data_IF_119951160905
#
_entry.id   IF_119951160905
#
_cell.length_a   1.000
_cell.length_b   1.000
_cell.length_c   1.000
_cell.angle_alpha   90.00
_cell.angle_beta   90.00
_cell.angle_gamma   90.00
#
_symmetry.space_group_name_H-M   'P 1'
#
loop_
_entity.id
_entity.type
_entity.pdbx_description
1 polymer ?
#
# COMPACT_ATOMS: atom_id res chain seq x y z
N UNK A 1 -0.73 44.99 -1.92
CA UNK A 1 -0.74 44.30 -0.54
C UNK A 1 0.34 43.38 -0.71
N UNK A 2 1.54 43.63 0.25
CA UNK A 2 2.65 42.76 0.25
C UNK A 2 2.41 41.17 0.97
N UNK A 3 2.30 40.14 0.17
CA UNK A 3 1.67 39.12 0.71
C UNK A 3 3.26 38.39 1.66
N UNK A 4 2.86 38.56 2.59
CA UNK A 4 4.07 37.99 3.68
C UNK A 4 4.59 36.99 3.51
N UNK A 5 5.94 36.27 3.06
CA UNK A 5 6.25 35.24 3.48
C UNK A 5 6.03 34.53 4.76
N UNK A 6 5.46 33.98 5.11
CA UNK A 6 5.43 33.09 6.46
C UNK A 6 6.57 31.94 6.41
N UNK A 7 8.15 32.35 6.40
CA UNK A 7 8.87 31.52 6.78
C UNK A 7 8.50 30.00 7.88
N UNK A 8 7.79 28.99 7.21
CA UNK A 8 7.45 27.86 7.85
C UNK A 8 8.81 27.28 8.60
N UNK A 9 8.88 28.08 10.27
CA UNK A 9 9.85 26.87 10.93
C UNK A 9 10.44 25.61 10.73
N UNK A 10 11.03 24.93 9.78
CA UNK A 10 11.58 24.13 10.12
C UNK A 10 11.51 23.23 11.18
N UNK A 11 10.80 22.28 12.11
CA UNK A 11 11.22 21.81 13.02
C UNK A 11 11.77 20.76 11.99
N UNK A 12 13.15 19.92 12.47
CA UNK A 12 14.08 19.14 12.01
C UNK A 12 13.01 17.58 12.80
N UNK A 13 13.27 16.98 11.58
CA UNK A 13 12.54 15.35 11.42
C UNK A 13 13.70 14.53 12.97
N UNK A 14 12.74 14.01 14.25
CA UNK A 14 13.47 13.69 15.43
C UNK A 14 14.38 12.14 15.01
N UNK A 15 15.07 11.83 14.41
CA UNK A 15 14.41 10.41 13.84
C UNK A 15 15.05 9.76 15.30
N UNK A 16 15.76 9.78 16.41
CA UNK A 16 16.25 9.17 17.64
C UNK A 16 14.85 8.65 18.17
N UNK A 17 13.95 9.84 18.20
CA UNK A 17 12.69 10.30 19.15
C UNK A 17 11.85 9.50 18.21
N UNK A 18 11.49 9.37 16.99
CA UNK A 18 10.98 8.47 15.77
C UNK A 18 11.43 6.84 16.55
N UNK A 19 12.85 6.11 16.13
CA UNK A 19 13.47 5.30 16.32
C UNK A 19 13.19 4.76 17.93
N UNK A 20 12.95 5.69 19.18
CA UNK A 20 13.47 5.05 20.47
C UNK A 20 11.23 4.54 20.17
N UNK A 21 10.44 4.68 19.10
CA UNK A 21 8.65 4.41 19.55
C UNK A 21 8.71 3.50 18.72
N UNK A 22 9.89 2.28 17.93
CA UNK A 22 9.55 1.89 17.56
C UNK A 22 10.95 0.49 18.24
N UNK A 23 10.55 -0.16 19.03
CA UNK A 23 11.31 -0.99 20.15
C UNK A 23 12.00 -1.89 19.05
N UNK A 24 11.94 -2.72 17.81
CA UNK A 24 12.21 -4.03 16.76
C UNK A 24 14.01 -3.20 16.38
N UNK A 25 13.88 -1.60 16.22
CA UNK A 25 15.24 -1.14 15.77
C UNK A 25 16.30 -0.69 16.94
N UNK A 26 15.51 -1.37 18.10
CA UNK A 26 17.10 -1.44 18.90
C UNK A 26 17.62 -3.06 18.56
N UNK A 27 16.97 -3.82 18.14
CA UNK A 27 17.18 -5.43 17.92
C UNK A 27 17.79 -5.56 16.86
N UNK A 28 17.24 -4.88 15.07
CA UNK A 28 17.79 -5.57 14.17
C UNK A 28 18.25 -4.15 13.52
N UNK A 29 18.75 -4.40 12.76
CA UNK A 29 18.69 -3.05 11.17
C UNK A 29 17.44 -3.77 10.31
N UNK A 30 16.82 -2.55 9.94
CA UNK A 30 15.60 -3.02 9.18
C UNK A 30 15.10 -2.21 8.29
N UNK A 31 15.60 -3.38 7.46
CA UNK A 31 14.92 -3.11 5.75
C UNK A 31 14.18 -3.70 4.55
N UNK A 32 13.13 -4.34 5.61
CA UNK A 32 11.99 -4.99 5.11
C UNK A 32 10.84 -4.17 4.93
N UNK A 33 10.46 -2.78 5.42
CA UNK A 33 9.39 -2.35 5.40
C UNK A 33 8.31 -2.53 4.36
N UNK A 34 8.70 -3.07 3.11
CA UNK A 34 7.68 -3.12 1.65
C UNK A 34 7.47 -4.38 2.02
N UNK A 35 7.79 -4.99 3.23
CA UNK A 35 7.40 -6.15 3.45
C UNK A 35 6.42 -6.45 4.53
N UNK A 36 6.51 -6.58 5.40
CA UNK A 36 5.88 -5.72 6.87
C UNK A 36 6.93 -4.67 7.45
N UNK A 37 5.76 -3.76 8.27
CA UNK A 37 6.98 -3.45 9.25
C UNK A 37 6.70 -3.42 10.11
N UNK A 38 8.09 -2.54 11.29
CA UNK A 38 7.90 -3.00 12.53
C UNK A 38 6.82 -2.09 13.02
N UNK A 39 6.09 -2.44 14.16
CA UNK A 39 5.13 -1.74 14.30
C UNK A 39 5.31 -0.51 15.99
N UNK A 40 5.29 0.53 15.46
CA UNK A 40 5.73 1.56 16.70
C UNK A 40 4.83 1.16 18.03
N UNK A 41 4.79 1.22 19.29
CA UNK A 41 4.53 1.06 20.82
C UNK A 41 2.98 1.67 20.55
N UNK A 42 3.17 2.93 20.44
CA UNK A 42 1.61 3.90 20.31
C UNK A 42 0.71 3.37 19.50
N UNK A 43 1.01 2.26 18.31
CA UNK A 43 0.11 1.56 17.62
C UNK A 43 -0.13 0.36 17.93
N UNK A 44 0.70 -0.15 19.04
CA UNK A 44 0.68 -1.42 19.10
C UNK A 44 -0.18 -1.34 20.81
N UNK A 45 0.32 -0.38 21.65
CA UNK A 45 -0.72 -0.05 22.34
C UNK A 45 -2.08 0.08 22.43
N UNK A 46 -2.42 0.94 21.22
CA UNK A 46 -3.78 1.18 21.13
C UNK A 46 -4.86 0.29 20.62
N UNK A 47 -4.67 -0.88 20.15
CA UNK A 47 -4.39 -2.14 19.83
C UNK A 47 -5.47 -2.86 21.00
N UNK A 48 -3.88 -2.95 21.38
CA UNK A 48 -4.00 -3.70 23.17
C UNK A 48 -5.11 -3.64 24.32
N UNK A 49 -4.59 -2.15 24.02
CA UNK A 49 -5.95 -1.33 25.31
C UNK A 49 -7.33 -1.25 24.86
N UNK A 50 -7.98 -1.38 23.58
CA UNK A 50 -8.85 -2.25 23.45
C UNK A 50 -9.50 -3.35 23.21
N UNK A 51 -8.55 -4.48 23.44
CA UNK A 51 -8.83 -5.96 23.54
C UNK A 51 -8.85 -6.11 25.09
N UNK A 52 -8.17 -5.27 25.78
CA UNK A 52 -8.41 -5.40 27.64
C UNK A 52 -9.61 -4.76 28.01
N UNK A 53 -10.24 -3.68 27.25
CA UNK A 53 -11.43 -2.81 27.75
C UNK A 53 -12.45 -4.23 27.94
N UNK A 54 -12.29 -4.95 26.25
CA UNK A 54 -13.02 -6.04 25.94
C UNK A 54 -12.77 -7.04 27.26
N UNK A 55 -12.27 -7.58 27.39
CA UNK A 55 -11.83 -8.42 28.33
C UNK A 55 -12.43 -7.89 29.36
N UNK A 56 -11.90 -6.96 30.03
CA UNK A 56 -12.30 -6.91 31.47
C UNK A 56 -13.75 -6.09 31.39
N UNK A 57 -14.50 -5.66 30.51
CA UNK A 57 -15.47 -5.41 30.65
C UNK A 57 -16.95 -5.62 30.10
N UNK A 58 -16.17 -6.89 28.85
CA UNK A 58 -17.42 -7.87 28.23
C UNK A 58 -17.32 -7.32 27.26
N UNK A 59 -17.39 -8.00 25.85
CA UNK A 59 -17.13 -7.91 24.28
C UNK A 59 -18.49 -7.55 23.78
N UNK A 60 -19.66 -8.05 24.69
CA UNK A 60 -21.16 -7.73 23.75
C UNK A 60 -21.74 -6.48 25.16
N UNK A 61 -21.55 -5.82 26.27
CA UNK A 61 -21.77 -4.86 26.70
C UNK A 61 -22.15 -4.00 25.79
N UNK A 62 -23.50 -2.96 26.10
CA UNK A 62 -23.89 -2.28 24.76
C UNK A 62 -23.50 -1.07 24.55
N UNK A 63 -22.70 -0.38 25.97
CA UNK A 63 -21.65 0.79 25.77
C UNK A 63 -20.48 0.42 25.13
N UNK A 64 -20.02 -0.58 25.80
CA UNK A 64 -18.34 -1.40 24.95
C UNK A 64 -18.29 -1.19 23.24
N UNK A 65 -19.87 -2.07 22.53
CA UNK A 65 -20.11 -1.80 21.26
C UNK A 65 -20.67 -0.58 20.82
N UNK A 66 -20.84 0.35 21.41
CA UNK A 66 -20.92 1.67 21.06
C UNK A 66 -19.72 2.12 20.82
N UNK A 67 -19.17 2.39 21.57
CA UNK A 67 -17.45 2.83 21.92
C UNK A 67 -16.62 2.41 21.10
N UNK A 68 -16.94 1.02 20.65
CA UNK A 68 -15.57 0.10 19.84
C UNK A 68 -16.74 0.21 18.09
N UNK A 69 -17.79 0.87 17.97
CA UNK A 69 -18.08 1.37 16.86
C UNK A 69 -18.41 2.83 16.39
N UNK A 70 -17.95 3.44 17.53
CA UNK A 70 -17.55 4.99 17.32
C UNK A 70 -16.07 5.16 16.97
N UNK A 71 -15.47 4.27 17.59
CA UNK A 71 -13.78 4.28 17.58
C UNK A 71 -13.25 4.30 15.86
N UNK A 72 -14.24 3.01 15.99
CA UNK A 72 -14.10 2.05 14.02
C UNK A 72 -14.39 3.29 13.43
N UNK A 73 -15.91 4.00 13.28
CA UNK A 73 -15.99 5.08 12.12
C UNK A 73 -14.66 6.66 12.14
N UNK A 74 -14.12 6.67 13.77
CA UNK A 74 -13.32 7.66 13.14
C UNK A 74 -12.47 7.11 12.71
N UNK A 75 -11.69 5.71 12.93
CA UNK A 75 -10.72 5.46 12.02
C UNK A 75 -10.94 5.32 10.87
N UNK A 76 -12.29 5.28 10.16
CA UNK A 76 -12.53 5.35 8.73
C UNK A 76 -12.95 6.69 8.28
N UNK A 77 -12.83 7.89 8.86
CA UNK A 77 -12.75 9.04 8.59
C UNK A 77 -11.22 9.38 8.79
N UNK A 78 -10.49 8.88 9.85
CA UNK A 78 -9.33 9.34 9.30
C UNK A 78 -8.59 8.87 7.78
N UNK A 79 -8.97 7.22 8.00
CA UNK A 79 -8.76 6.78 7.03
C UNK A 79 -9.11 8.06 5.22
N UNK A 80 -9.87 8.13 5.17
CA UNK A 80 -10.84 8.90 3.97
C UNK A 80 -9.73 10.15 4.58
N UNK A 81 -9.74 10.62 5.40
CA UNK A 81 -8.48 12.01 5.36
C UNK A 81 -7.26 11.95 4.64
N UNK A 82 -6.80 10.84 5.38
CA UNK A 82 -5.81 10.58 5.02
C UNK A 82 -4.96 10.71 3.28
N UNK A 83 -6.40 9.90 2.52
CA UNK A 83 -6.62 9.56 1.21
C UNK A 83 -6.87 11.06 0.29
N UNK A 84 -7.46 11.96 1.56
CA UNK A 84 -8.30 13.46 0.72
C UNK A 84 -9.57 12.36 0.18
N UNK A 85 -10.87 11.65 0.68
CA UNK A 85 -11.49 11.22 0.21
C UNK A 85 -12.70 11.22 1.00
N UNK A 86 -13.89 10.89 0.45
CA UNK A 86 -15.00 11.18 1.58
C UNK A 86 -14.80 9.49 2.58
N UNK A 87 -15.11 9.64 3.78
CA UNK A 87 -15.37 8.04 4.37
C UNK A 87 -16.62 7.20 3.72
N UNK A 88 -17.36 7.95 2.82
CA UNK A 88 -18.70 7.42 2.10
C UNK A 88 -18.19 6.30 1.26
N UNK A 89 -16.61 7.02 0.94
CA UNK A 89 -15.94 5.82 -0.44
C UNK A 89 -15.09 4.71 0.18
N UNK A 90 -14.91 4.97 1.65
CA UNK A 90 -14.16 4.30 2.27
C UNK A 90 -14.68 2.25 2.62
N UNK A 91 -14.56 1.42 2.46
CA UNK A 91 -14.88 0.01 3.02
C UNK A 91 -13.63 -0.15 3.69
N UNK A 92 -13.52 -0.69 4.73
CA UNK A 92 -12.54 -2.00 5.54
C UNK A 92 -12.23 -3.16 5.00
N UNK A 93 -11.44 -3.66 4.88
CA UNK A 93 -11.05 -5.11 3.88
C UNK A 93 -10.07 -5.64 5.00
N UNK A 94 -9.37 -7.04 5.35
CA UNK A 94 -8.71 -8.04 6.22
C UNK A 94 -7.49 -7.53 5.33
N UNK A 95 -7.56 -7.14 4.20
CA UNK A 95 -5.90 -7.04 3.32
C UNK A 95 -6.53 -6.34 2.37
N UNK A 96 -4.83 -5.80 1.33
CA UNK A 96 -5.26 -5.31 0.02
C UNK A 96 -6.05 -6.43 -0.82
N UNK A 97 -5.38 -7.63 -0.98
CA UNK A 97 -5.58 -8.66 -1.50
C UNK A 97 -7.11 -8.74 -1.88
N UNK A 98 -7.82 -8.66 -0.26
CA UNK A 98 -9.27 -8.85 -0.22
C UNK A 98 -10.09 -7.55 -1.16
N UNK A 99 -9.84 -6.39 -1.22
CA UNK A 99 -9.98 -4.88 -1.93
C UNK A 99 -9.85 -5.46 -3.69
N UNK A 100 -8.50 -5.75 -3.62
CA UNK A 100 -8.35 -6.36 -5.33
C UNK A 100 -9.40 -7.48 -5.99
N UNK A 101 -9.57 -8.51 -4.63
CA UNK A 101 -10.67 -9.47 -5.27
C UNK A 101 -12.03 -9.25 -5.28
N UNK A 102 -12.63 -7.86 -4.55
CA UNK A 102 -13.82 -7.49 -4.77
C UNK A 102 -14.33 -6.48 -5.95
N UNK A 103 -12.77 -5.81 -6.32
CA UNK A 103 -12.99 -5.15 -7.67
C UNK A 103 -13.46 -6.19 -8.59
N UNK A 104 -12.24 -6.91 -8.43
CA UNK A 104 -12.35 -7.88 -10.05
C UNK A 104 -13.27 -8.90 -9.93
N UNK A 105 -14.19 -9.20 -9.02
CA UNK A 105 -15.24 -10.07 -8.77
C UNK A 105 -16.85 -9.34 -8.97
N UNK A 106 -16.51 -7.63 -8.83
CA UNK A 106 -18.08 -6.86 -8.70
C UNK A 106 -17.74 -6.28 -10.36
N UNK A 107 -16.92 -6.11 -11.26
CA UNK A 107 -16.89 -6.21 -12.57
C UNK A 107 -17.91 -7.47 -13.39
N UNK A 108 -18.93 -6.84 -14.30
CA UNK A 108 -19.54 -7.71 -15.16
C UNK A 108 -18.99 -7.75 -16.14
N UNK A 109 -18.64 -9.22 -16.04
CA UNK A 109 -17.12 -9.52 -17.22
C UNK A 109 -18.07 -10.05 -18.44
N UNK A 110 -17.84 -10.19 -19.62
CA UNK A 110 -18.30 -10.73 -20.93
C UNK A 110 -16.77 -11.45 -21.39
N UNK A 111 -16.98 -12.43 -22.13
CA UNK A 111 -15.52 -12.97 -22.83
C UNK A 111 -15.22 -12.43 -23.81
N UNK A 112 -13.93 -12.14 -24.22
CA UNK A 112 -12.98 -11.65 -24.69
C UNK A 112 -13.09 -9.68 -24.35
N UNK A 113 -13.62 -9.70 -22.91
CA UNK A 113 -13.20 -8.04 -22.00
C UNK A 113 -11.71 -8.26 -21.84
N UNK A 114 -10.97 -7.33 -21.71
CA UNK A 114 -9.40 -7.07 -21.43
C UNK A 114 -9.31 -6.39 -20.11
N UNK A 115 -8.57 -6.70 -19.45
CA UNK A 115 -7.69 -6.18 -18.42
C UNK A 115 -5.96 -6.15 -18.66
N UNK A 116 -6.07 -4.68 -18.45
CA UNK A 116 -4.24 -4.11 -18.30
C UNK A 116 -3.54 -4.58 -17.14
N UNK A 117 -2.63 -5.21 -17.53
CA UNK A 117 -1.62 -4.88 -16.72
C UNK A 117 -0.38 -4.62 -16.38
N UNK A 118 0.63 -4.11 -15.70
CA UNK A 118 2.12 -4.26 -15.77
C UNK A 118 2.74 -5.70 -15.97
N UNK A 119 4.00 -5.33 -16.05
CA UNK A 119 5.03 -6.64 -16.44
C UNK A 119 5.57 -7.13 -14.72
N UNK A 120 5.55 -6.52 -13.78
CA UNK A 120 5.73 -6.07 -12.63
C UNK A 120 4.56 -6.79 -11.45
N UNK A 121 3.04 -6.50 -11.51
CA UNK A 121 2.32 -6.79 -10.60
C UNK A 121 2.98 -7.69 -9.55
N UNK A 122 2.53 -7.86 -8.62
CA UNK A 122 2.48 -8.44 -7.18
C UNK A 122 1.69 -10.05 -7.29
N UNK A 123 1.68 -10.91 -6.79
CA UNK A 123 0.94 -11.89 -7.00
C UNK A 123 -0.58 -11.44 -6.85
N UNK A 124 -0.68 -10.46 -5.83
CA UNK A 124 -2.14 -10.03 -5.22
C UNK A 124 -2.58 -9.36 -6.18
N UNK A 125 -1.90 -8.60 -7.01
CA UNK A 125 -2.39 -7.92 -7.99
C UNK A 125 -2.04 -8.20 -9.38
N UNK A 126 -1.78 -9.43 -9.31
CA UNK A 126 -1.85 -10.22 -10.57
C UNK A 126 -3.18 -11.21 -10.20
N UNK A 127 -3.13 -12.25 -9.46
CA UNK A 127 -4.11 -13.27 -9.17
C UNK A 127 -5.34 -13.28 -9.55
N UNK A 128 -5.97 -11.63 -9.01
CA UNK A 128 -7.72 -11.84 -9.13
C UNK A 128 -7.79 -11.76 -10.54
N UNK A 129 -7.36 -10.84 -11.02
CA UNK A 129 -7.40 -10.65 -13.08
C UNK A 129 -7.60 -12.25 -13.37
N UNK A 130 -6.45 -13.17 -13.19
CA UNK A 130 -5.93 -14.25 -14.29
C UNK A 130 -7.18 -15.39 -13.49
N UNK A 131 -7.84 -15.20 -12.59
CA UNK A 131 -8.55 -16.37 -11.90
C UNK A 131 -9.81 -15.48 -12.78
N UNK A 132 -10.60 -13.64 -13.34
CA UNK A 132 -11.48 -14.08 -14.38
C UNK A 132 -11.31 -14.55 -15.53
N UNK A 133 -10.19 -14.69 -15.88
CA UNK A 133 -9.30 -15.18 -17.26
C UNK A 133 -10.16 -17.10 -17.10
N UNK A 134 -9.76 -17.82 -16.16
CA UNK A 134 -10.25 -19.08 -16.25
C UNK A 134 -11.56 -19.11 -16.37
N UNK A 135 -12.48 -18.12 -15.29
CA UNK A 135 -13.76 -18.14 -14.95
C UNK A 135 -14.88 -17.28 -16.82
N UNK A 136 -14.04 -16.56 -16.85
CA UNK A 136 -15.00 -15.41 -17.68
C UNK A 136 -15.02 -15.73 -19.20
N UNK A 137 -13.53 -16.46 -19.52
CA UNK A 137 -12.85 -15.73 -20.81
C UNK A 137 -12.28 -14.20 -20.76
N UNK A 138 -11.98 -13.82 -19.58
CA UNK A 138 -11.00 -12.07 -20.09
C UNK A 138 -9.69 -12.72 -20.43
N UNK A 139 -9.44 -11.65 -21.54
CA UNK A 139 -7.92 -11.22 -21.77
C UNK A 139 -7.21 -10.61 -21.38
N UNK A 140 -6.11 -11.68 -20.62
CA UNK A 140 -5.01 -10.49 -19.80
C UNK A 140 -3.89 -9.46 -21.00
N UNK A 141 -3.79 -8.27 -20.97
CA UNK A 141 -2.57 -7.57 -21.39
C UNK A 141 -1.75 -7.26 -20.33
N UNK A 142 -0.44 -6.95 -21.03
CA UNK A 142 0.78 -6.40 -20.18
C UNK A 142 1.19 -5.61 -21.22
N UNK A 143 1.76 -4.70 -20.17
CA UNK A 143 2.95 -3.45 -20.85
C UNK A 143 4.11 -3.70 -19.90
N UNK A 144 5.52 -3.09 -20.33
CA UNK A 144 6.04 -3.01 -19.60
C UNK A 144 6.50 -1.77 -18.88
N UNK A 145 6.73 -1.69 -17.29
CA UNK A 145 7.13 -0.20 -16.80
C UNK A 145 8.55 0.51 -16.83
N UNK A 146 9.54 -0.42 -17.32
CA UNK A 146 10.80 0.08 -18.17
C UNK A 146 11.21 0.09 -19.36
N UNK A 147 12.35 1.00 -19.83
CA UNK A 147 13.60 1.58 -18.94
C UNK A 147 12.79 2.61 -18.40
N UNK A 148 12.08 3.29 -18.91
CA UNK A 148 12.60 5.24 -18.26
C UNK A 148 11.17 5.07 -18.27
N UNK A 149 10.58 5.66 -17.20
CA UNK A 149 9.19 6.31 -16.62
C UNK A 149 8.62 7.37 -17.22
N UNK A 150 9.19 7.61 -18.61
CA UNK A 150 8.53 8.83 -18.85
C UNK A 150 7.92 8.53 -20.20
N UNK A 151 8.31 7.13 -20.74
CA UNK A 151 7.96 6.17 -22.23
C UNK A 151 6.59 5.60 -21.40
N UNK A 152 6.20 5.56 -20.16
CA UNK A 152 5.11 4.51 -19.42
C UNK A 152 4.09 4.28 -20.16
N UNK A 153 3.37 6.23 -20.24
CA UNK A 153 2.11 6.30 -20.49
C UNK A 153 1.97 5.55 -21.96
N UNK A 154 2.85 5.88 -22.86
CA UNK A 154 2.60 5.50 -24.02
C UNK A 154 2.88 4.46 -24.47
N UNK A 155 3.40 3.54 -23.42
CA UNK A 155 3.51 1.86 -23.52
C UNK A 155 1.84 1.43 -23.46
N UNK A 156 1.57 1.72 -22.17
CA UNK A 156 0.06 1.80 -21.67
C UNK A 156 -1.16 2.04 -22.84
N UNK A 157 -0.67 3.59 -23.88
CA UNK A 157 -1.87 3.73 -24.78
C UNK A 157 -1.50 2.47 -25.82
N UNK A 158 -0.66 1.92 -26.10
CA UNK A 158 -0.40 1.02 -27.19
C UNK A 158 -0.86 -0.04 -27.03
N UNK A 159 -1.63 -0.64 -25.38
CA UNK A 159 -2.19 -2.13 -25.50
C UNK A 159 -3.80 -1.87 -24.75
N UNK A 160 -4.20 -0.66 -24.98
CA UNK A 160 -5.54 -0.14 -24.94
C UNK A 160 -6.07 -0.42 -25.78
N UNK A 161 -7.19 -0.90 -25.86
CA UNK A 161 -8.42 -0.87 -26.71
C UNK A 161 -9.94 -0.74 -26.31
N UNK A 162 -10.87 -1.38 -27.36
CA UNK A 162 -12.43 -1.02 -27.03
C UNK A 162 -13.03 -1.77 -26.22
N UNK A 163 -12.12 -2.98 -25.91
CA UNK A 163 -12.44 -3.99 -25.36
C UNK A 163 -11.74 -3.38 -23.98
N UNK A 164 -10.99 -3.32 -23.28
CA UNK A 164 -10.28 -2.32 -22.24
C UNK A 164 -11.53 -2.34 -21.37
N UNK A 165 -11.56 -2.99 -19.82
CA UNK A 165 -12.70 -2.72 -19.44
C UNK A 165 -11.41 -2.07 -17.96
N UNK A 166 -10.77 -2.51 -17.51
CA UNK A 166 -10.17 -1.81 -16.18
C UNK A 166 -8.47 -1.75 -16.30
N UNK A 167 -7.66 -1.07 -16.52
CA UNK A 167 -6.34 -0.99 -15.73
C UNK A 167 -5.88 -1.42 -14.68
N UNK A 168 -5.60 -2.49 -14.14
CA UNK A 168 -4.96 -2.40 -12.72
C UNK A 168 -3.81 -3.06 -12.77
N UNK A 169 -3.36 -1.78 -11.53
CA UNK A 169 -1.64 -1.42 -11.41
C UNK A 169 -1.31 -1.50 -10.22
N UNK A 170 -0.18 -1.68 -10.09
CA UNK A 170 0.69 -1.12 -8.35
C UNK A 170 0.65 0.21 -8.67
N UNK A 171 0.74 0.89 -7.69
CA UNK A 171 1.02 2.24 -7.69
C UNK A 171 2.29 2.33 -7.30
N UNK A 172 2.82 1.60 -6.71
CA UNK A 172 4.43 1.76 -6.57
C UNK A 172 4.42 -0.07 -6.32
N UNK A 173 5.34 -0.68 -7.40
CA UNK A 173 5.86 -1.91 -6.91
C UNK A 173 6.95 -2.11 -6.06
N UNK A 174 5.94 -3.37 -5.78
CA UNK A 174 6.72 -4.47 -4.32
C UNK A 174 8.11 -4.67 -4.47
N UNK A 175 8.77 -5.37 -6.19
CA UNK A 175 10.17 -5.54 -5.98
C UNK A 175 10.99 -4.36 -6.18
N UNK A 176 10.55 -3.59 -6.85
CA UNK A 176 11.36 -2.57 -8.03
C UNK A 176 11.04 -0.90 -7.45
N UNK A 177 10.03 -1.06 -6.36
CA UNK A 177 9.84 0.83 -5.93
C UNK A 177 9.55 1.36 -7.13
N UNK A 178 9.24 1.05 -8.24
CA UNK A 178 8.78 1.74 -9.24
C UNK A 178 7.39 2.46 -9.22
N UNK A 179 7.22 3.65 -9.00
CA UNK A 179 6.15 4.51 -8.92
C UNK A 179 5.70 5.10 -10.26
N UNK A 180 4.65 4.75 -10.34
CA UNK A 180 3.94 4.82 -11.92
C UNK A 180 3.23 5.97 -11.97
N UNK A 181 3.24 7.08 -12.95
CA UNK A 181 2.52 8.37 -13.11
C UNK A 181 1.10 8.35 -13.13
N UNK A 182 0.41 7.84 -11.86
CA UNK A 182 -1.02 7.67 -11.62
C UNK A 182 -1.97 8.55 -12.55
N UNK A 183 -2.05 9.36 -11.95
CA UNK A 183 -2.99 10.53 -12.92
C UNK A 183 -2.85 10.40 -14.56
N UNK A 184 -1.81 10.40 -15.21
CA UNK A 184 -1.58 10.42 -16.91
C UNK A 184 -1.89 9.09 -17.18
N UNK A 185 -1.77 7.74 -16.36
CA UNK A 185 -2.19 6.47 -16.34
C UNK A 185 -3.88 6.48 -16.42
N UNK A 186 -4.31 7.06 -15.10
CA UNK A 186 -5.98 7.52 -15.31
C UNK A 186 -6.82 8.18 -16.54
N UNK A 187 -5.76 9.44 -16.86
CA UNK A 187 -6.27 9.96 -18.16
C UNK A 187 -6.28 8.87 -19.01
N UNK A 188 -5.12 8.20 -19.46
CA UNK A 188 -5.04 7.78 -20.80
C UNK A 188 -6.09 6.45 -20.63
N UNK A 189 -6.86 5.82 -19.61
CA UNK A 189 -7.40 4.62 -19.76
C UNK A 189 -8.78 5.35 -19.43
N UNK A 190 -9.01 6.34 -18.73
CA UNK A 190 -10.44 6.72 -18.91
C UNK A 190 -10.76 7.61 -20.52
N UNK A 191 -9.53 7.49 -20.87
CA UNK A 191 -9.85 8.68 -22.86
C UNK A 191 -10.04 6.75 -23.78
N UNK A 192 -9.90 5.71 -22.90
CA UNK A 192 -10.16 4.48 -23.57
C UNK A 192 -11.81 3.69 -23.11
N UNK A 193 -12.60 4.46 -22.18
CA UNK A 193 -13.44 4.03 -21.29
C UNK A 193 -13.13 3.11 -20.31
N UNK A 194 -12.22 2.76 -20.09
CA UNK A 194 -11.81 1.77 -18.93
C UNK A 194 -11.62 2.34 -17.48
N UNK A 195 -12.18 1.89 -16.88
CA UNK A 195 -11.62 1.80 -15.17
C UNK A 195 -10.40 1.82 -14.56
N UNK A 196 -9.88 2.44 -13.94
CA UNK A 196 -8.68 2.26 -13.31
C UNK A 196 -8.72 2.03 -11.73
N UNK A 197 -7.88 0.99 -11.28
CA UNK A 197 -7.93 0.36 -10.14
C UNK A 197 -6.32 0.38 -9.37
N UNK A 198 -6.20 0.89 -8.16
CA UNK A 198 -4.39 0.92 -8.07
C UNK A 198 -4.73 -0.41 -6.77
N UNK A 199 -3.32 -1.09 -6.82
CA UNK A 199 -2.84 -1.90 -5.78
C UNK A 199 -2.42 -0.51 -5.09
N UNK A 200 -2.01 -0.12 -4.09
CA UNK A 200 -1.56 1.04 -2.84
C UNK A 200 -0.88 0.03 -2.14
N UNK A 201 -0.66 -1.07 -1.51
CA UNK A 201 0.23 -1.96 -1.16
C UNK A 201 1.51 -0.74 -0.27
N UNK A 202 2.42 -0.23 -1.57
CA UNK A 202 3.20 0.40 -1.55
C UNK A 202 3.69 1.89 -1.23
N UNK A 203 2.37 2.37 -1.34
CA UNK A 203 2.20 3.94 -1.37
C UNK A 203 2.09 4.34 0.12
N UNK A 204 1.13 4.56 0.43
CA UNK A 204 0.36 4.79 1.76
C UNK A 204 1.26 5.02 2.61
N UNK A 205 1.69 6.34 3.09
CA UNK A 205 3.00 5.86 4.23
C UNK A 205 4.86 6.73 3.68
N UNK A 206 4.69 6.83 2.55
CA UNK A 206 5.66 6.75 1.53
C UNK A 206 5.73 8.30 1.37
N UNK A 207 4.88 8.86 0.60
CA UNK A 207 4.59 10.24 0.38
C UNK A 207 2.77 10.93 0.33
N UNK A 208 2.41 12.04 -0.21
CA UNK A 208 1.30 12.45 0.34
C UNK A 208 0.42 12.17 -1.19
N UNK A 209 -0.94 11.24 -0.74
CA UNK A 209 -1.86 10.83 -1.48
C UNK A 209 -2.86 11.53 -1.62
N UNK A 210 -3.51 11.79 -3.43
CA UNK A 210 -4.81 12.27 -3.14
C UNK A 210 -5.23 11.38 -4.23
N UNK A 211 -6.67 10.83 -3.84
CA UNK A 211 -7.17 9.90 -4.37
C UNK A 211 -7.97 10.90 -5.11
N UNK A 212 -8.90 11.57 -4.77
CA UNK A 212 -10.12 12.88 -5.39
C UNK A 212 -9.01 13.35 -6.92
N UNK A 213 -8.13 13.68 -6.34
CA UNK A 213 -7.10 14.80 -7.43
C UNK A 213 -6.21 13.50 -8.66
N UNK A 214 -6.30 12.34 -8.06
CA UNK A 214 -5.33 11.32 -8.73
C UNK A 214 -6.62 10.95 -10.01
N UNK A 215 -8.01 10.39 -9.67
CA UNK A 215 -9.15 10.41 -10.46
C UNK A 215 -9.72 8.93 -10.48
N UNK A 216 -8.17 7.95 -9.88
CA UNK A 216 -8.91 6.88 -9.83
C UNK A 216 -10.22 5.88 -9.59
N UNK A 217 -10.51 5.29 -10.07
CA UNK A 217 -11.89 4.32 -9.68
C UNK A 217 -11.89 3.92 -8.50
N UNK A 218 -10.85 2.71 -8.60
CA UNK A 218 -10.72 1.94 -7.22
C UNK A 218 -9.27 2.11 -6.55
N UNK A 219 -8.64 2.24 -5.52
CA UNK A 219 -7.73 1.91 -4.85
C UNK A 219 -8.19 0.88 -3.73
N UNK A 220 -6.82 0.25 -3.38
CA UNK A 220 -6.88 -1.16 -2.23
C UNK A 220 -5.41 -0.92 -1.75
N UNK A 221 -5.27 -0.97 -0.02
CA UNK A 221 -4.78 0.57 0.66
C UNK A 221 -4.22 -0.87 1.73
N UNK A 222 -3.07 -0.97 2.12
CA UNK A 222 -3.00 -1.86 3.52
C UNK A 222 -2.14 -1.00 4.76
N UNK A 223 -2.39 -1.46 5.79
CA UNK A 223 -1.78 -0.82 7.17
C UNK A 223 -0.37 -1.50 7.65
N UNK A 224 0.21 -2.18 7.29
CA UNK A 224 0.97 -2.95 7.90
C UNK A 224 2.69 -3.07 7.24
N UNK A 225 2.33 -1.87 6.02
CA UNK A 225 3.61 -1.40 5.16
C UNK A 225 4.10 -0.27 5.82
N UNK A 226 4.06 0.21 4.72
CA UNK A 226 4.62 2.14 5.47
C UNK A 226 3.85 2.85 6.39
N UNK A 227 2.51 2.83 5.96
CA UNK A 227 1.63 3.13 7.34
C UNK A 227 2.37 2.27 8.56
N UNK A 228 2.98 1.62 8.87
CA UNK A 228 3.56 1.06 9.82
C UNK A 228 2.25 0.74 11.16
N UNK A 229 0.97 0.07 10.66
CA UNK A 229 -0.27 -0.28 11.46
C UNK A 229 -0.02 -1.95 11.18
N UNK A 230 -1.59 -2.05 12.26
CA UNK A 230 -1.49 -3.24 12.57
C UNK A 230 -1.41 -4.77 11.05
N UNK A 231 -1.41 -5.70 11.09
CA UNK A 231 -1.54 -6.85 9.89
C UNK A 231 -3.09 -7.34 10.69
N UNK A 232 -3.56 -7.53 9.04
CA UNK A 232 -5.26 -7.99 9.34
C UNK A 232 -6.20 -7.05 9.08
N UNK A 233 -5.91 -6.32 8.47
CA UNK A 233 -6.61 -4.88 8.07
C UNK A 233 -6.34 -3.71 6.23
N UNK A 234 -7.17 -3.35 6.24
CA UNK A 234 -6.53 -2.70 4.89
C UNK A 234 -8.24 -1.87 4.48
N UNK A 235 -7.83 -1.28 3.44
CA UNK A 235 -9.56 -0.13 2.90
C UNK A 235 -8.99 -0.21 1.79
N UNK A 236 -10.45 -0.64 1.07
CA UNK A 236 -11.00 -0.36 -0.22
C UNK A 236 -11.38 1.26 -0.63
N UNK A 237 -11.14 1.64 -1.07
CA UNK A 237 -11.58 3.32 -2.01
C UNK A 237 -12.33 2.49 -2.89
N UNK A 238 -13.34 2.78 -3.02
CA UNK A 238 -14.74 2.73 -4.40
C UNK A 238 -14.66 4.49 -4.74
N UNK A 239 -14.53 4.63 -6.08
CA UNK A 239 -15.36 6.22 -5.87
C UNK A 239 -16.26 6.23 -6.40
N UNK A 240 -17.60 7.30 -5.76
CA UNK A 240 -18.38 7.37 -5.94
C UNK A 240 -19.53 6.92 -7.29
N UNK A 241 -18.95 7.73 -8.48
CA UNK A 241 -19.35 7.59 -9.49
C UNK A 241 -18.94 6.28 -10.14
N UNK A 242 -17.91 5.11 -9.31
CA UNK A 242 -17.64 4.03 -9.80
C UNK A 242 -18.64 2.82 -8.97
N UNK A 243 -18.74 3.30 -8.00
CA UNK A 243 -19.61 2.52 -7.28
C UNK A 243 -20.96 1.56 -7.85
N UNK A 244 -21.25 1.89 -8.73
CA UNK A 244 -22.72 0.88 -9.35
C UNK A 244 -22.04 0.24 -10.39
N UNK A 245 -20.65 0.84 -11.07
CA UNK A 245 -20.14 -0.33 -12.09
C UNK A 245 -19.39 -1.79 -10.95
N UNK A 246 -19.84 -1.57 -9.88
CA UNK A 246 -19.31 -3.00 -8.85
C UNK A 246 -20.06 -3.81 -8.65
N UNK A 247 -20.72 -4.70 -8.72
CA UNK A 247 -21.54 -5.73 -8.21
C UNK A 247 -21.26 -6.25 -6.96
N UNK A 248 -22.18 -6.16 -5.86
CA UNK A 248 -21.88 -7.15 -4.59
C UNK A 248 -21.79 -8.71 -4.75
N UNK A 249 -20.54 -9.16 -5.10
CA UNK A 249 -20.06 -10.46 -4.93
C UNK A 249 -20.25 -11.43 -3.62
N UNK A 250 -20.14 -10.87 -2.73
CA UNK A 250 -19.70 -11.34 -1.65
C UNK A 250 -20.43 -10.49 -0.34
N UNK A 251 -21.63 -11.11 0.09
CA UNK A 251 -22.09 -10.97 1.24
C UNK A 251 -22.24 -11.50 2.24
N UNK A 252 -22.87 -10.62 3.84
CA UNK A 252 -23.46 -11.20 5.01
C UNK A 252 -23.28 -10.17 5.82
N UNK A 253 -23.20 -10.40 7.13
CA UNK A 253 -23.52 -9.31 8.28
C UNK A 253 -22.88 -8.04 8.07
N UNK A 254 -23.30 -6.93 8.53
CA UNK A 254 -22.98 -5.43 8.84
C UNK A 254 -22.39 -4.93 7.49
N UNK A 255 -23.02 -5.50 6.11
CA UNK A 255 -22.65 -4.63 4.93
C UNK A 255 -24.26 -4.37 3.77
N UNK A 256 -25.01 -4.62 4.98
CA UNK A 256 -26.63 -4.59 4.07
C UNK A 256 -27.33 -3.42 4.85
N UNK A 257 -27.94 -3.23 4.39
CA UNK A 257 -29.12 -1.62 4.53
C UNK A 257 -30.26 -2.52 4.87
N UNK A 258 -30.70 -3.39 4.64
CA UNK A 258 -32.11 -3.98 5.21
C UNK A 258 -32.40 -4.93 4.67
N UNK A 259 -33.25 -5.91 5.54
CA UNK A 259 -33.13 -7.23 4.96
C UNK A 259 -34.19 -7.99 5.76
N UNK A 260 -35.34 -8.44 4.60
CA UNK A 260 -36.35 -8.97 4.92
C UNK A 260 -36.47 -10.48 4.55
N UNK A 261 -35.79 -11.48 5.93
CA UNK A 261 -35.99 -12.95 5.55
C UNK A 261 -37.15 -13.65 5.04
N UNK A 262 -38.59 -13.08 5.17
CA UNK A 262 -39.44 -14.06 4.51
C UNK A 262 -39.62 -13.44 3.41
N UNK A 263 -39.82 -12.35 2.87
CA UNK A 263 -39.59 -12.05 1.58
C UNK A 263 -38.40 -12.00 0.54
N UNK A 264 -37.16 -12.39 0.97
CA UNK A 264 -36.26 -12.63 0.18
C UNK A 264 -35.65 -11.13 0.27
N UNK A 265 -36.27 -10.28 0.32
CA UNK A 265 -35.69 -8.84 -0.24
C UNK A 265 -34.85 -8.22 0.63
N UNK A 266 -33.67 -7.71 -0.05
CA UNK A 266 -32.70 -6.72 1.18
C UNK A 266 -32.41 -5.72 -0.14
N UNK A 267 -31.13 -4.93 0.23
CA UNK A 267 -30.77 -3.94 -0.13
C UNK A 267 -29.32 -3.25 0.55
N UNK A 268 -28.42 -2.99 -0.38
CA UNK A 268 -26.85 -2.50 0.30
C UNK A 268 -27.31 -0.86 0.02
N UNK A 269 -26.09 -0.42 1.71
CA UNK A 269 -25.95 1.00 1.51
C UNK A 269 -25.37 1.48 0.03
N UNK A 270 -25.59 2.62 -0.03
CA UNK A 270 -25.52 3.53 -1.14
C UNK A 270 -23.68 4.04 -1.12
N UNK A 271 -22.97 3.31 0.17
CA UNK A 271 -21.65 3.99 0.12
C UNK A 271 -20.58 2.47 -0.07
N UNK A 272 -19.15 2.55 -0.10
CA UNK A 272 -18.52 1.75 -0.34
C UNK A 272 -18.48 0.17 1.18
N UNK A 273 -19.11 1.16 1.92
CA UNK A 273 -19.74 0.16 3.13
C UNK A 273 -20.54 -1.14 2.53
N UNK A 274 -21.22 -1.33 1.30
CA UNK A 274 -21.71 -2.35 0.75
C UNK A 274 -20.90 -3.41 0.70
N UNK A 275 -19.24 -3.10 0.74
CA UNK A 275 -18.42 -4.14 0.94
C UNK A 275 -17.88 -4.67 1.41
N UNK A 276 -18.14 -4.16 3.50
CA UNK A 276 -18.14 -4.51 4.38
C UNK A 276 -19.20 -5.90 4.91
N UNK A 277 -18.20 -6.89 4.28
CA UNK A 277 -19.52 -8.37 5.15
C UNK A 277 -18.73 -9.40 6.02
N UNK A 278 -19.12 -9.74 6.83
CA UNK A 278 -18.83 -10.32 8.45
C UNK A 278 -18.46 -9.71 9.60
N UNK A 279 -18.56 -10.48 10.47
CA UNK A 279 -17.31 -9.80 11.41
C UNK A 279 -16.08 -9.20 11.50
N UNK A 280 -15.93 -8.19 12.28
CA UNK A 280 -14.59 -7.13 11.56
C UNK A 280 -14.14 -7.00 12.93
N UNK A 281 -12.23 -6.92 12.82
CA UNK A 281 -11.57 -6.47 14.48
C UNK A 281 -11.84 -5.33 14.33
N UNK A 282 -12.91 -4.54 15.15
CA UNK A 282 -12.76 -3.04 15.26
C UNK A 282 -11.73 -2.41 15.99
N UNK A 283 -10.98 -3.28 17.23
CA UNK A 283 -9.56 -3.00 17.25
C UNK A 283 -8.36 -2.80 16.64
N UNK A 284 -8.24 -3.28 15.40
CA UNK A 284 -7.48 -3.26 14.56
C UNK A 284 -8.04 -1.90 13.39
N UNK A 285 -9.07 -2.10 12.70
CA UNK A 285 -9.32 -0.55 12.67
C UNK A 285 -8.86 0.58 13.22
N UNK A 286 -9.19 0.58 14.46
CA UNK A 286 -8.50 1.61 15.70
C UNK A 286 -7.00 1.97 15.50
N UNK A 287 -6.32 0.87 15.50
CA UNK A 287 -4.86 1.02 14.94
C UNK A 287 -3.99 1.53 13.86
N UNK A 288 -4.76 1.03 13.02
CA UNK A 288 -4.79 1.65 11.21
C UNK A 288 -4.99 3.12 11.65
N UNK A 289 -6.46 3.44 11.66
CA UNK A 289 -6.16 5.32 12.22
C UNK A 289 -4.85 5.98 12.85
N UNK A 290 -4.57 5.27 13.94
CA UNK A 290 -3.49 5.13 14.73
C UNK A 290 -2.76 5.50 14.45
N UNK A 291 -2.57 4.60 13.54
CA UNK A 291 -1.15 4.17 12.29
C UNK A 291 -0.71 5.14 11.26
N UNK A 292 -1.89 6.19 11.07
CA UNK A 292 -2.06 6.90 10.30
C UNK A 292 -1.84 8.67 10.64
N UNK A 293 -2.46 8.78 11.95
CA UNK A 293 -2.23 9.99 12.67
C UNK A 293 -0.62 9.93 13.05
N UNK A 294 0.00 8.81 13.20
CA UNK A 294 1.55 9.01 13.84
C UNK A 294 2.51 8.97 12.64
N UNK A 295 1.87 8.91 11.37
CA UNK A 295 2.75 9.56 9.92
C UNK A 295 2.29 10.91 9.52
N UNK A 296 1.25 11.50 10.26
CA UNK A 296 0.94 12.70 9.74
C UNK A 296 1.54 13.40 10.42
N UNK A 297 1.91 13.06 12.17
CA UNK A 297 2.74 13.95 13.23
C UNK A 297 4.04 14.51 12.63
N UNK A 298 4.54 13.22 11.84
CA UNK A 298 5.94 13.37 11.05
C UNK A 298 5.76 13.86 9.84
N UNK A 299 4.62 13.94 9.01
CA UNK A 299 4.50 14.91 7.60
C UNK A 299 4.76 14.07 6.55
N UNK A 300 3.71 14.06 5.71
CA UNK A 300 4.06 13.01 4.65
C UNK A 300 5.07 13.66 3.43
N UNK A 301 5.31 14.73 3.61
CA UNK A 301 6.40 15.94 2.60
C UNK A 301 7.38 15.54 3.11
N UNK A 302 7.74 15.57 4.53
CA UNK A 302 9.00 15.58 4.86
C UNK A 302 9.46 14.10 5.12
N UNK A 303 8.58 12.93 4.84
CA UNK A 303 9.07 11.79 4.82
C UNK A 303 9.81 11.21 3.73
N UNK A 304 8.05 12.27 2.42
CA UNK A 304 8.64 11.99 1.12
C UNK A 304 10.46 12.80 0.87
N UNK A 305 10.78 13.76 1.03
CA UNK A 305 11.81 14.65 0.70
C UNK A 305 12.98 13.21 1.53
N UNK A 306 12.68 12.87 2.85
CA UNK A 306 13.69 12.13 3.67
C UNK A 306 13.93 10.60 2.64
N UNK A 307 13.09 9.77 2.17
CA UNK A 307 12.88 8.52 2.00
C UNK A 307 13.94 9.19 0.56
N UNK A 308 13.39 10.16 -0.43
CA UNK A 308 13.69 10.68 -1.51
C UNK A 308 15.39 10.43 -1.04
N UNK A 309 16.38 11.39 -0.04
CA UNK A 309 17.30 11.70 0.13
C UNK A 309 18.75 10.40 0.28
N UNK A 310 18.08 9.43 1.47
CA UNK A 310 18.00 7.86 1.59
C UNK A 310 18.55 7.12 0.70
N UNK A 311 17.38 7.05 -0.16
CA UNK A 311 17.30 6.27 -1.56
C UNK A 311 18.00 6.61 -2.18
N UNK A 312 18.71 8.31 -2.70
CA UNK A 312 19.79 8.38 -3.29
C UNK A 312 21.07 8.09 -3.24
N UNK A 313 21.19 8.43 -1.60
CA UNK A 313 22.33 8.00 -1.06
C UNK A 313 22.96 6.43 -1.13
N UNK A 314 21.78 5.55 -1.06
CA UNK A 314 21.74 4.54 -1.54
C UNK A 314 22.02 3.89 -2.45
N UNK A 315 21.84 4.58 -3.66
CA UNK A 315 21.90 4.07 -5.08
C UNK A 315 23.56 4.31 -5.11
N UNK A 316 23.82 5.50 -4.73
CA UNK A 316 25.28 6.01 -4.73
C UNK A 316 26.41 5.59 -4.15
N UNK A 317 26.01 5.20 -3.29
CA UNK A 317 27.17 4.09 -2.34
C UNK A 317 27.17 2.69 -2.97
N UNK A 318 25.83 2.12 -3.33
CA UNK A 318 25.91 0.72 -3.96
C UNK A 318 26.29 0.75 -5.32
N UNK A 319 26.80 1.68 -6.27
CA UNK A 319 27.20 1.84 -7.45
C UNK A 319 28.85 1.57 -7.30
N UNK A 320 29.17 2.38 -6.33
CA UNK A 320 30.59 1.91 -5.79
C UNK A 320 31.11 0.13 -5.35
N UNK A 321 29.98 -0.30 -5.34
CA UNK A 321 30.64 -1.85 -4.90
C UNK A 321 30.39 -2.85 -6.19
N UNK A 322 31.63 -3.24 -6.30
CA UNK A 322 32.05 -3.99 -7.83
C UNK A 322 30.94 -5.31 -7.65
N UNK A 323 30.42 -5.82 -8.78
CA UNK A 323 29.46 -6.33 -9.06
C UNK A 323 27.66 -6.06 -8.44
N UNK A 324 27.90 -5.10 -7.74
CA UNK A 324 26.35 -4.74 -7.39
C UNK A 324 25.68 -3.70 -8.43
N UNK A 325 24.62 -3.85 -9.08
CA UNK A 325 23.65 -3.36 -9.57
C UNK A 325 22.49 -2.66 -9.25
N UNK A 326 22.09 -1.09 -9.32
CA UNK A 326 20.80 -0.59 -9.12
C UNK A 326 19.98 -1.58 -9.91
N UNK A 327 18.29 -2.21 -9.57
CA UNK A 327 17.94 -2.59 -10.65
C UNK A 327 16.34 -1.87 -10.79
N UNK A 328 16.52 -0.19 -9.73
CA UNK A 328 15.29 0.30 -9.72
C UNK A 328 15.80 1.49 -10.23
N UNK A 329 14.67 1.97 -11.49
CA UNK A 329 15.10 3.04 -12.05
C UNK A 329 15.36 4.69 -11.05
N UNK A 330 15.87 5.70 -12.05
CA UNK A 330 15.55 6.66 -11.88
C UNK A 330 14.15 7.39 -11.88
N UNK A 331 14.54 8.49 -11.20
CA UNK A 331 12.86 9.77 -11.34
C UNK A 331 11.85 9.03 -10.53
N UNK A 332 11.47 8.52 -10.25
CA UNK A 332 10.66 7.52 -9.30
C UNK A 332 10.30 6.10 -8.44
N UNK A 333 11.62 6.18 -7.86
CA UNK A 333 11.61 5.31 -6.95
C UNK A 333 10.92 5.97 -5.19
N UNK A 334 10.13 4.71 -5.01
CA UNK A 334 9.83 4.89 -3.88
C UNK A 334 10.97 4.32 -2.91
N UNK A 335 11.00 4.33 -1.02
CA UNK A 335 11.87 3.32 -0.31
C UNK A 335 12.04 1.76 -0.93
N UNK A 336 11.80 1.42 -1.59
CA UNK A 336 11.91 0.36 -2.19
C UNK A 336 13.13 0.16 -3.61
N UNK A 337 13.92 -0.35 -3.37
CA UNK A 337 14.85 -0.47 -3.84
C UNK A 337 15.74 -1.73 -4.41
N UNK A 338 15.55 -2.43 -5.55
CA UNK A 338 16.47 -3.72 -5.94
C UNK A 338 17.74 -3.33 -6.04
N UNK A 339 18.36 -4.49 -5.83
CA UNK A 339 20.52 -4.35 -6.12
C UNK A 339 20.45 -5.91 -6.37
N UNK A 340 20.62 -5.99 -7.56
CA UNK A 340 21.25 -7.66 -7.80
C UNK A 340 22.91 -7.64 -7.90
N UNK A 341 23.25 -8.31 -7.45
CA UNK A 341 24.56 -8.30 -6.94
C UNK A 341 25.51 -9.61 -7.33
N UNK A 342 25.64 -9.31 -8.80
CA UNK A 342 26.59 -10.52 -9.55
C UNK A 342 25.53 -11.25 -9.85
N UNK A 343 26.10 -12.75 -10.43
CA UNK A 343 25.66 -14.01 -10.08
C UNK A 343 25.45 -14.88 -9.18
N UNK A 344 25.51 -14.53 -7.85
CA UNK A 344 25.56 -15.52 -6.54
C UNK A 344 24.17 -15.11 -6.23
N UNK A 345 24.08 -16.21 -6.11
CA UNK A 345 22.78 -16.99 -4.98
C UNK A 345 22.34 -15.08 -3.66
N UNK A 346 21.48 -14.88 -4.07
CA UNK A 346 20.99 -13.60 -2.91
C UNK A 346 20.29 -13.89 -2.26
N UNK A 347 19.80 -15.12 -2.01
CA UNK A 347 19.38 -15.90 -0.84
C UNK A 347 20.71 -16.28 0.04
N UNK A 348 21.73 -16.51 -0.25
CA UNK A 348 23.06 -17.10 0.79
C UNK A 348 23.43 -15.40 1.43
N UNK A 349 23.05 -14.27 0.70
CA UNK A 349 23.82 -13.17 1.56
C UNK A 349 22.56 -12.73 1.85
N UNK A 350 21.17 -12.65 2.02
CA UNK A 350 20.16 -12.13 2.58
C UNK A 350 20.50 -13.12 4.28
N UNK A 351 20.53 -14.35 3.76
CA UNK A 351 21.15 -15.32 5.63
C UNK A 351 22.20 -14.77 5.99
N UNK A 352 23.35 -14.33 5.42
CA UNK A 352 24.84 -13.97 5.62
C UNK A 352 24.06 -12.69 6.59
N UNK A 353 23.95 -11.44 5.81
CA UNK A 353 23.00 -10.71 6.35
C UNK A 353 22.50 -10.73 8.15
N UNK A 354 21.67 -11.99 8.16
CA UNK A 354 20.51 -11.83 9.05
C UNK A 354 21.77 -12.67 10.19
N UNK A 355 22.68 -13.68 9.58
CA UNK A 355 22.89 -14.40 11.15
C UNK A 355 24.30 -13.95 11.33
N UNK A 356 24.64 -13.15 10.77
CA UNK A 356 26.34 -12.52 11.28
C UNK A 356 25.86 -10.89 11.89
N UNK A 357 24.63 -10.31 10.70
CA UNK A 357 24.13 -8.48 11.58
C UNK A 357 23.02 -8.37 11.80
N UNK A 358 22.38 -9.52 12.31
CA UNK A 358 21.21 -9.08 12.38
C UNK A 358 20.37 -7.96 11.76
N UNK A 359 20.46 -7.59 10.08
CA UNK A 359 19.93 -6.89 9.42
C UNK A 359 19.07 -7.93 8.29
N UNK A 360 17.67 -7.16 8.48
CA UNK A 360 16.44 -7.62 7.91
C UNK A 360 16.25 -7.24 6.72
N UNK A 361 16.10 -8.17 5.27
CA UNK A 361 16.15 -7.85 4.09
C UNK A 361 15.45 -8.99 3.41
N UNK A 362 15.29 -9.32 2.09
CA UNK A 362 14.55 -9.76 1.12
C UNK A 362 14.60 -10.14 0.19
N UNK A 363 14.94 -11.28 -0.95
CA UNK A 363 15.41 -11.67 -2.06
C UNK A 363 14.64 -11.84 -2.99
N UNK A 364 14.00 -10.95 -3.21
CA UNK A 364 12.61 -11.25 -4.87
C UNK A 364 13.24 -10.51 -6.01
N UNK A 365 12.56 -11.14 -6.68
CA UNK A 365 13.23 -10.97 -7.87
C UNK A 365 14.35 -10.92 -9.23
N UNK A 366 15.40 -11.82 -8.21
CA UNK A 366 16.69 -12.50 -8.55
C UNK A 366 17.77 -10.85 -8.30
N UNK A 367 17.20 -10.22 -7.31
CA UNK A 367 18.06 -9.72 -6.15
C UNK A 367 17.47 -9.55 -4.83
N UNK A 368 18.70 -8.76 -4.29
CA UNK A 368 18.01 -8.50 -2.39
C UNK A 368 17.32 -7.00 -2.86
N UNK A 369 16.03 -7.02 -1.67
CA UNK A 369 15.46 -5.18 -1.88
C UNK A 369 15.29 -4.66 -0.49
N UNK A 370 16.09 -3.62 -0.51
CA UNK A 370 16.28 -3.19 0.49
C UNK A 370 14.86 -1.76 0.68
N UNK A 371 14.46 -1.68 1.90
CA UNK A 371 13.50 -1.11 2.10
C UNK A 371 14.00 0.59 2.64
N UNK A 372 14.08 1.28 2.36
CA UNK A 372 14.70 2.61 3.10
C UNK A 372 13.58 3.41 3.83
N UNK A 373 12.76 3.45 5.10
CA UNK A 373 11.76 4.12 5.40
C UNK A 373 12.51 5.29 6.14
N UNK A 374 11.78 6.16 6.93
CA UNK A 374 11.67 7.77 7.17
C UNK A 374 12.93 7.24 8.66
N UNK A 375 12.77 5.92 8.88
CA UNK A 375 13.33 5.88 10.69
C UNK A 375 14.56 5.47 10.29
N UNK A 376 15.17 5.24 8.59
CA UNK A 376 16.11 4.31 8.50
C UNK A 376 17.55 5.49 8.43
N UNK A 377 18.68 5.18 8.73
CA UNK A 377 19.56 5.85 9.24
C UNK A 377 20.99 5.40 7.53
N UNK A 378 22.09 6.68 8.01
CA UNK A 378 22.64 6.63 6.93
C UNK A 378 23.43 5.66 7.74
N UNK A 379 23.73 6.09 8.74
CA UNK A 379 24.44 4.77 9.16
C UNK A 379 24.34 3.14 9.06
N UNK A 380 22.98 2.76 9.49
CA UNK A 380 22.60 1.52 8.71
C UNK A 380 22.64 1.23 7.71
N UNK A 381 22.72 1.84 6.95
CA UNK A 381 22.99 2.07 5.32
C UNK A 381 24.35 1.58 5.06
N UNK A 382 25.37 2.42 5.35
CA UNK A 382 26.63 1.85 5.41
C UNK A 382 26.97 0.46 6.18
N UNK A 383 26.89 0.54 6.97
CA UNK A 383 26.85 -1.12 7.62
C UNK A 383 26.48 -2.15 6.93
N UNK A 384 25.17 -1.88 6.68
CA UNK A 384 25.07 -2.83 5.44
C UNK A 384 25.52 -3.19 4.19
N UNK A 385 26.25 -2.05 3.43
CA UNK A 385 26.84 -1.95 2.29
C UNK A 385 28.12 -2.15 2.84
N UNK A 386 28.51 -2.13 3.84
CA UNK A 386 30.13 -2.85 3.83
C UNK A 386 30.14 -4.84 3.94
N UNK A 387 29.13 -4.86 5.16
CA UNK A 387 28.22 -6.18 5.02
C UNK A 387 28.63 -6.88 4.27
N UNK A 388 28.16 -6.12 3.12
CA UNK A 388 27.37 -6.90 1.75
C UNK A 388 28.85 -6.75 1.20
N UNK A 389 29.84 -5.78 0.88
CA UNK A 389 30.88 -5.93 0.29
C UNK A 389 32.01 -7.22 1.06
N UNK A 390 31.56 -7.79 2.07
CA UNK A 390 32.42 -8.23 2.76
C UNK A 390 31.72 -10.07 2.45
N UNK A 391 31.13 -9.85 2.02
CA UNK A 391 30.28 -11.29 1.38
C UNK A 391 30.52 -11.33 0.21
N UNK A 392 30.91 -10.47 -0.61
CA UNK A 392 31.08 -10.43 -1.94
C UNK A 392 32.41 -10.80 -2.26
N UNK A 393 33.84 -10.46 -1.71
CA UNK A 393 35.35 -10.52 -1.46
C UNK A 393 35.40 -12.38 -1.56
#
# INVERSE_FOLDING_TARGET
MSIRHTETRTIPMDIEEIRRGIPALNETTFFNTAGISPLPTVVADEVVDMIRIQEAQGRYRPDIQEMLSERSEQARDEVAAFYKVSSEEIAFTHSISEGLNIISEGIDWQEGDEVVLSDREHPSGYMPWALRLQQHGVVLKQFSLLPEPEGMVDRLRKVLTDRTRVVALSHVTSSFGICVPAKEIVKAAHEAGALVGFDGAQSGGQFPIDLADMGCDFYSATSYKWCLGPYGVGALYVKRDALDKLSVRRSGAWGIRTLDTKSGVFSFPDTARRFEYGARNKPLRVGYGRALRNIQDVGLERIEQRVGELTQYFKDKVEMIAGAHVQTPEGFSAGAINVRMGDIDHDKIRTALWDKHQIVVVSPAGGIRFSLAYFTTQEEIDITLDAIRAELA
#
